data_IF_834166802637
#
_entry.id   IF_834166802637
#
_cell.length_a   1.000
_cell.length_b   1.000
_cell.length_c   1.000
_cell.angle_alpha   90.00
_cell.angle_beta   90.00
_cell.angle_gamma   90.00
#
_symmetry.space_group_name_H-M   'P 1'
#
loop_
_entity.id
_entity.type
_entity.pdbx_description
1 polymer ?
#
# COMPACT_ATOMS: atom_id res chain seq x y z
N UNK A 1 0.85 14.41 9.71
CA UNK A 1 1.19 12.80 9.69
C UNK A 1 2.18 12.41 10.67
N UNK A 2 3.22 12.63 10.71
CA UNK A 2 4.44 12.02 11.49
C UNK A 2 3.66 12.93 13.17
N UNK A 3 3.41 14.10 13.18
CA UNK A 3 2.89 14.58 14.50
C UNK A 3 1.82 13.85 14.88
N UNK A 4 0.51 13.72 14.22
CA UNK A 4 -0.59 12.55 14.84
C UNK A 4 0.05 11.13 15.44
N UNK A 5 1.29 10.56 14.78
CA UNK A 5 1.73 9.15 15.27
C UNK A 5 2.89 9.97 16.77
N UNK A 6 3.26 10.77 16.68
CA UNK A 6 3.62 11.22 18.27
C UNK A 6 3.12 11.61 19.35
N UNK A 7 1.63 11.78 19.27
CA UNK A 7 0.82 11.85 19.92
C UNK A 7 -0.18 10.44 20.48
N UNK A 8 0.67 9.08 19.86
CA UNK A 8 0.59 7.98 20.12
C UNK A 8 1.48 7.18 20.77
N UNK A 9 2.15 8.12 21.43
CA UNK A 9 3.40 6.87 22.30
C UNK A 9 4.60 6.66 21.36
N UNK A 10 4.73 6.90 19.95
CA UNK A 10 5.53 5.76 19.60
C UNK A 10 7.32 6.95 19.55
N UNK A 11 7.92 6.55 19.47
CA UNK A 11 9.43 7.15 19.46
C UNK A 11 9.24 7.95 18.03
N UNK A 12 10.17 8.94 17.65
CA UNK A 12 10.11 10.43 16.85
C UNK A 12 10.75 9.78 15.84
N UNK A 13 11.50 9.40 15.64
CA UNK A 13 12.18 8.47 14.16
C UNK A 13 11.29 7.34 13.71
N UNK A 14 10.92 6.22 14.63
CA UNK A 14 9.41 5.35 14.31
C UNK A 14 8.07 5.95 13.69
N UNK A 15 7.69 6.80 14.49
CA UNK A 15 6.44 7.58 13.94
C UNK A 15 7.12 8.45 12.52
N UNK A 16 8.32 9.18 12.04
CA UNK A 16 8.59 9.64 11.14
C UNK A 16 8.81 8.63 9.82
N UNK A 17 9.44 7.58 10.32
CA UNK A 17 9.44 6.29 9.10
C UNK A 17 8.20 6.34 8.82
N UNK A 18 6.80 5.44 9.93
CA UNK A 18 5.68 4.97 9.35
C UNK A 18 5.36 6.08 8.59
N UNK A 19 5.18 7.13 8.75
CA UNK A 19 4.70 8.45 8.14
C UNK A 19 5.01 8.42 7.02
N UNK A 20 6.54 8.41 6.48
CA UNK A 20 7.24 8.29 5.16
C UNK A 20 6.80 7.04 4.31
N UNK A 21 6.63 5.79 5.01
CA UNK A 21 6.29 4.70 4.38
C UNK A 21 4.25 4.69 3.85
N UNK A 22 3.82 5.51 4.66
CA UNK A 22 2.39 5.56 4.15
C UNK A 22 2.04 6.54 3.42
N UNK A 23 3.15 7.68 3.39
CA UNK A 23 2.77 8.63 2.68
C UNK A 23 3.32 8.22 0.47
N UNK A 24 4.40 7.62 0.73
CA UNK A 24 4.66 7.32 -0.68
C UNK A 24 4.02 5.79 -0.94
N UNK A 25 3.44 4.99 -0.05
CA UNK A 25 1.93 4.12 -0.99
C UNK A 25 0.82 5.05 -1.48
N UNK A 26 0.67 5.93 -0.99
CA UNK A 26 -0.62 6.73 -1.21
C UNK A 26 -0.32 7.39 -2.47
N UNK A 27 0.86 8.01 -2.24
CA UNK A 27 2.14 8.35 -3.59
C UNK A 27 1.75 7.42 -5.00
N UNK A 28 2.83 6.55 -4.88
CA UNK A 28 1.96 5.35 -6.00
C UNK A 28 1.00 5.26 -6.58
N UNK A 29 0.11 4.90 -5.17
CA UNK A 29 -0.86 4.47 -5.83
C UNK A 29 -1.71 5.15 -6.29
N UNK A 30 -2.36 7.07 -6.19
CA UNK A 30 -2.11 7.85 -7.07
C UNK A 30 -1.62 7.88 -8.42
N UNK A 31 -0.77 7.50 -8.42
CA UNK A 31 0.06 7.68 -10.00
C UNK A 31 -0.48 6.43 -10.76
N UNK A 32 -0.38 5.50 -10.24
CA UNK A 32 -0.99 3.74 -11.05
C UNK A 32 -2.33 4.51 -10.94
N UNK A 33 -3.40 5.00 -10.44
CA UNK A 33 -5.03 5.25 -10.64
C UNK A 33 -5.15 6.37 -12.01
N UNK A 34 -3.86 7.51 -11.71
CA UNK A 34 -3.86 8.63 -12.69
C UNK A 34 -3.46 7.95 -13.96
N UNK A 35 -2.62 7.02 -13.73
CA UNK A 35 -1.95 6.97 -15.62
C UNK A 35 -2.73 5.84 -16.10
N UNK A 36 -3.82 4.92 -15.46
CA UNK A 36 -5.22 4.51 -16.00
C UNK A 36 -5.79 5.42 -16.42
N UNK A 37 -6.25 6.63 -15.85
CA UNK A 37 -7.29 7.69 -16.16
C UNK A 37 -6.68 8.23 -17.43
N UNK A 38 -5.27 8.86 -17.70
CA UNK A 38 -5.27 9.46 -18.60
C UNK A 38 -5.00 8.68 -19.89
N UNK A 39 -4.82 7.33 -19.96
CA UNK A 39 -4.79 6.01 -20.82
C UNK A 39 -6.54 5.47 -21.16
N UNK A 40 -7.72 6.32 -20.78
CA UNK A 40 -8.69 6.29 -21.20
C UNK A 40 -9.65 5.47 -20.06
N UNK A 41 -9.12 4.78 -19.12
CA UNK A 41 -10.22 4.20 -18.34
C UNK A 41 -11.14 5.35 -17.56
N UNK A 42 -11.76 4.45 -17.54
CA UNK A 42 -12.98 5.47 -16.58
C UNK A 42 -12.57 5.58 -14.94
N UNK A 43 -12.98 6.32 -14.14
CA UNK A 43 -12.82 6.38 -13.05
C UNK A 43 -13.64 5.05 -12.26
N UNK A 44 -14.52 4.98 -12.93
CA UNK A 44 -15.82 3.81 -12.15
C UNK A 44 -15.44 2.58 -12.49
N UNK A 45 -14.59 2.30 -13.57
CA UNK A 45 -14.13 0.91 -13.97
C UNK A 45 -12.75 1.01 -13.24
N UNK A 46 -11.76 2.02 -12.85
CA UNK A 46 -10.96 1.98 -12.44
C UNK A 46 -10.71 1.41 -10.82
N UNK A 47 -11.92 1.93 -10.16
CA UNK A 47 -12.82 2.28 -9.02
C UNK A 47 -12.14 0.74 -7.93
N UNK A 48 -12.70 -0.68 -8.41
CA UNK A 48 -12.83 -1.58 -8.31
C UNK A 48 -10.88 -2.40 -7.76
N UNK A 49 -10.29 -2.03 -8.65
CA UNK A 49 -8.87 -2.57 -8.63
C UNK A 49 -8.26 -1.62 -7.86
N UNK A 50 -8.95 0.07 -7.76
CA UNK A 50 -7.78 0.54 -7.06
C UNK A 50 -8.06 0.33 -5.58
N UNK A 51 -9.39 -0.09 -5.06
CA UNK A 51 -9.49 -0.79 -4.03
C UNK A 51 -8.95 -1.66 -3.40
N UNK A 52 -8.71 -2.85 -4.54
CA UNK A 52 -7.83 -4.05 -4.32
C UNK A 52 -6.36 -3.25 -3.95
N UNK A 53 -5.59 -2.86 -4.77
CA UNK A 53 -4.37 -2.51 -5.08
C UNK A 53 -4.31 -1.88 -3.67
N UNK A 54 -5.05 -0.55 -2.95
CA UNK A 54 -5.01 -0.22 -1.34
C UNK A 54 -4.63 -1.21 -0.65
N UNK A 55 -5.94 -1.98 -0.63
CA UNK A 55 -5.95 -3.01 0.40
C UNK A 55 -4.74 -4.14 0.55
N UNK A 56 -4.25 -4.19 -0.40
CA UNK A 56 -3.20 -5.19 -0.54
C UNK A 56 -1.74 -4.39 -0.28
N UNK A 57 -1.83 -3.23 -0.55
CA UNK A 57 -0.19 -2.41 -0.23
C UNK A 57 -0.50 -2.13 1.11
N UNK A 58 -1.41 -1.58 1.98
CA UNK A 58 -1.70 -1.62 3.42
C UNK A 58 -1.67 -2.96 4.14
N UNK A 59 -2.00 -4.37 3.38
CA UNK A 59 -1.73 -5.31 4.73
C UNK A 59 0.04 -5.37 4.09
N UNK A 60 0.38 -5.42 3.06
CA UNK A 60 2.21 -5.23 3.02
C UNK A 60 2.72 -4.36 3.99
N UNK A 61 2.50 -3.05 4.16
CA UNK A 61 2.60 -2.50 5.53
C UNK A 61 2.67 -2.44 6.74
N UNK A 62 1.18 -3.38 6.94
CA UNK A 62 0.76 -4.17 8.16
C UNK A 62 1.65 -5.45 8.71
N UNK A 63 1.86 -6.67 7.25
CA UNK A 63 2.56 -7.79 7.44
C UNK A 63 4.36 -7.33 7.25
N UNK A 64 4.62 -6.32 6.54
CA UNK A 64 5.63 -6.27 6.23
C UNK A 64 6.17 -7.32 4.98
N UNK A 65 7.16 -7.58 4.18
CA UNK A 65 7.00 -7.94 3.09
C UNK A 65 7.46 -9.61 2.98
N UNK A 66 7.47 -10.03 4.19
CA UNK A 66 7.08 -11.60 4.68
C UNK A 66 5.69 -12.25 4.01
N UNK A 67 5.03 -11.27 3.77
CA UNK A 67 3.54 -12.03 3.45
C UNK A 67 3.42 -11.93 1.85
N UNK A 68 3.91 -11.11 1.09
CA UNK A 68 3.80 -11.25 -0.21
C UNK A 68 4.78 -12.86 -0.76
N UNK A 69 5.52 -13.13 -0.38
CA UNK A 69 6.76 -14.48 -0.63
C UNK A 69 5.30 -15.94 -0.28
N UNK A 70 4.47 -15.80 0.37
CA UNK A 70 4.03 -17.50 0.63
C UNK A 70 2.66 -17.68 -0.39
N UNK A 71 2.60 -16.86 -1.58
CA UNK A 71 1.64 -17.33 -2.69
C UNK A 71 2.48 -18.21 -3.58
N UNK A 72 4.02 -17.91 -3.46
CA UNK A 72 4.50 -18.92 -4.71
C UNK A 72 4.82 -20.75 -4.93
N UNK A 73 4.73 -21.22 -3.91
CA UNK A 73 5.44 -22.69 -3.75
C UNK A 73 4.47 -23.20 -2.54
N UNK A 74 3.26 -23.65 -2.97
CA UNK A 74 2.73 -25.19 -2.58
C UNK A 74 1.86 -25.98 -3.96
N UNK A 75 2.56 -26.64 -4.47
CA UNK A 75 1.76 -27.62 -5.73
C UNK A 75 3.00 -27.72 -6.63
N UNK A 76 3.91 -28.51 -6.30
CA UNK A 76 4.50 -29.54 -6.73
C UNK A 76 5.49 -30.67 -5.71
N UNK A 77 4.58 -31.43 -5.17
CA UNK A 77 5.52 -32.53 -5.17
C UNK A 77 4.35 -34.05 -4.85
N UNK A 78 3.92 -34.00 -5.39
CA UNK A 78 3.34 -35.86 -5.85
C UNK A 78 4.42 -37.05 -6.02
#
# INVERSE_FOLDING_TARGET
>A
MADALREKDFDPLTARLIAAQVIVVQRELAFLNHRCLVEGESAADRYPEAVRATHHAFDLLRDGLGAGRRQGFEGASG
#
